data_IF_936332801559
#
_entry.id   IF_936332801559
#
_cell.length_a   1.000
_cell.length_b   1.000
_cell.length_c   1.000
_cell.angle_alpha   90.00
_cell.angle_beta   90.00
_cell.angle_gamma   90.00
#
_symmetry.space_group_name_H-M   'P 1'
#
loop_
_entity.id
_entity.type
_entity.pdbx_description
1 polymer ?
#
# COMPACT_ATOMS: atom_id res chain seq x y z
N UNK A 1 -9.24 0.14 26.78
CA UNK A 1 -9.32 0.83 27.55
C UNK A 1 -8.95 2.49 26.85
N UNK A 2 -9.62 3.27 26.22
CA UNK A 2 -8.34 3.99 25.16
C UNK A 2 -8.03 5.22 26.14
N UNK A 3 -6.98 5.19 25.91
CA UNK A 3 -5.63 6.12 26.52
C UNK A 3 -5.03 7.10 25.26
N UNK A 4 -5.76 8.02 25.01
CA UNK A 4 -4.96 9.08 24.43
C UNK A 4 -6.16 10.33 23.44
N UNK A 5 -6.78 11.18 24.60
CA UNK A 5 -7.38 12.05 24.11
C UNK A 5 -6.97 13.16 23.77
N UNK A 6 -5.75 13.47 24.36
CA UNK A 6 -4.94 14.57 23.65
C UNK A 6 -4.42 14.39 22.65
N UNK A 7 -4.05 13.69 21.82
CA UNK A 7 -3.39 13.57 20.91
C UNK A 7 -4.48 13.67 19.45
N UNK A 8 -5.49 13.74 19.57
CA UNK A 8 -7.02 13.33 19.30
C UNK A 8 -7.17 15.12 18.63
N UNK A 9 -7.02 16.27 19.68
CA UNK A 9 -7.50 17.33 19.47
C UNK A 9 -5.99 17.98 18.80
N UNK A 10 -5.15 17.96 18.57
CA UNK A 10 -4.28 18.18 18.77
C UNK A 10 -3.38 17.78 16.98
N UNK A 11 -4.16 16.98 16.40
CA UNK A 11 -3.98 16.31 15.06
C UNK A 11 -5.38 16.65 14.76
N UNK A 12 -6.52 17.21 15.17
CA UNK A 12 -7.57 18.04 14.16
C UNK A 12 -8.95 16.79 13.57
N UNK A 13 -8.92 15.55 14.29
CA UNK A 13 -9.31 14.30 14.34
C UNK A 13 -10.95 14.25 14.81
N UNK A 14 -11.93 14.40 14.71
CA UNK A 14 -13.29 14.51 15.43
C UNK A 14 -13.60 12.94 15.23
N UNK A 15 -13.24 12.18 16.48
CA UNK A 15 -13.61 10.68 16.58
C UNK A 15 -15.02 10.53 17.12
N UNK A 16 -16.01 9.94 16.72
CA UNK A 16 -17.11 9.38 16.89
C UNK A 16 -17.03 8.06 18.22
N UNK A 17 -17.89 7.82 18.65
CA UNK A 17 -17.87 6.88 19.90
C UNK A 17 -18.11 5.38 19.04
N UNK A 18 -18.61 5.22 17.97
CA UNK A 18 -18.81 4.35 17.60
C UNK A 18 -17.89 4.01 16.19
N UNK A 19 -16.42 4.31 16.75
CA UNK A 19 -15.19 4.15 15.76
C UNK A 19 -14.50 3.04 15.60
N UNK A 20 -14.70 2.07 14.94
CA UNK A 20 -14.19 1.38 15.11
C UNK A 20 -12.43 0.71 13.98
N UNK A 21 -11.45 0.13 14.64
CA UNK A 21 -10.30 0.19 13.62
C UNK A 21 -10.82 -0.47 11.86
N UNK A 22 -10.19 0.03 10.68
CA UNK A 22 -10.44 -0.62 9.38
C UNK A 22 -10.00 -2.13 9.42
N UNK A 23 -11.27 -2.65 9.00
CA UNK A 23 -10.86 -4.44 8.91
C UNK A 23 -10.42 -4.18 7.19
N UNK A 24 -9.33 -4.63 7.03
CA UNK A 24 -9.04 -4.53 6.10
C UNK A 24 -9.51 -5.30 4.53
N UNK A 25 -10.18 -6.16 5.07
CA UNK A 25 -11.24 -7.10 4.13
C UNK A 25 -12.30 -6.62 3.56
N UNK A 26 -12.89 -5.46 4.37
CA UNK A 26 -13.96 -4.34 4.00
C UNK A 26 -13.27 -3.48 2.84
N UNK A 27 -11.87 -3.21 2.40
CA UNK A 27 -11.34 -3.04 1.59
C UNK A 27 -12.40 -2.70 0.21
N UNK A 28 -13.19 -1.91 -0.86
CA UNK A 28 -13.87 -2.04 -1.54
C UNK A 28 -13.55 -2.73 -2.74
N UNK A 29 -12.07 -2.55 -3.03
CA UNK A 29 -11.53 -3.73 -3.97
C UNK A 29 -11.48 -5.16 -4.21
N UNK A 30 -11.97 -5.58 -2.72
CA UNK A 30 -12.06 -6.91 -2.23
C UNK A 30 -13.42 -7.33 -1.51
N UNK A 31 -14.06 -6.68 -1.60
CA UNK A 31 -15.74 -6.55 -1.63
C UNK A 31 -16.58 -6.40 -2.43
N UNK A 32 -15.66 -6.03 -3.52
CA UNK A 32 -16.46 -5.83 -5.05
C UNK A 32 -16.27 -7.08 -5.65
N UNK A 33 -15.38 -7.80 -5.55
CA UNK A 33 -14.60 -8.93 -6.24
C UNK A 33 -15.39 -10.35 -5.08
N UNK A 34 -15.49 -10.55 -3.97
CA UNK A 34 -16.62 -11.02 -2.71
C UNK A 34 -17.78 -11.48 -3.87
N UNK A 35 -18.70 -9.64 -3.93
CA UNK A 35 -19.91 -9.82 -4.19
C UNK A 35 -20.32 -9.95 -5.91
N UNK A 36 -19.35 -9.66 -6.87
CA UNK A 36 -19.71 -9.99 -8.32
C UNK A 36 -19.52 -11.69 -8.38
N UNK A 37 -18.81 -12.17 -7.42
CA UNK A 37 -18.54 -13.64 -7.25
C UNK A 37 -17.63 -13.77 -8.55
N UNK A 38 -17.07 -15.40 -8.59
CA UNK A 38 -16.51 -16.09 -9.92
C UNK A 38 -16.93 -16.01 -10.79
N UNK A 39 -17.78 -15.30 -11.96
CA UNK A 39 -18.19 -14.59 -12.85
C UNK A 39 -16.84 -14.70 -13.71
N UNK A 40 -17.29 -15.63 -15.00
CA UNK A 40 -16.08 -15.63 -15.95
C UNK A 40 -16.18 -14.12 -16.55
N UNK A 41 -16.62 -13.29 -16.38
CA UNK A 41 -16.95 -11.43 -16.58
C UNK A 41 -16.04 -10.82 -16.05
N UNK A 42 -16.17 -10.68 -14.93
CA UNK A 42 -15.17 -10.55 -13.58
C UNK A 42 -13.88 -11.24 -13.49
N UNK A 43 -13.87 -12.29 -13.67
CA UNK A 43 -11.92 -13.02 -13.54
C UNK A 43 -11.88 -12.29 -14.72
N UNK A 44 -12.43 -12.02 -16.02
CA UNK A 44 -12.04 -11.78 -16.93
C UNK A 44 -11.63 -9.98 -17.10
N UNK A 45 -12.06 -9.35 -16.63
CA UNK A 45 -11.92 -8.11 -15.96
C UNK A 45 -10.51 -7.98 -15.04
N UNK A 46 -10.76 -8.57 -13.34
CA UNK A 46 -9.65 -8.60 -13.34
C UNK A 46 -8.39 -9.29 -13.84
N UNK A 47 -8.29 -9.51 -14.55
CA UNK A 47 -7.20 -10.72 -15.53
C UNK A 47 -6.51 -9.39 -16.00
N UNK A 48 -7.11 -8.66 -16.53
CA UNK A 48 -6.74 -7.12 -17.58
C UNK A 48 -5.46 -6.64 -16.46
N UNK A 49 -5.85 -6.61 -15.14
CA UNK A 49 -4.93 -5.96 -14.33
C UNK A 49 -3.33 -6.47 -14.21
N UNK A 50 -3.28 -8.10 -14.25
CA UNK A 50 -2.21 -9.06 -14.40
C UNK A 50 -1.53 -9.09 -15.74
N UNK A 51 -2.75 -9.16 -16.54
CA UNK A 51 -2.21 -9.56 -18.01
C UNK A 51 -2.74 -8.79 -18.87
N UNK A 52 -2.33 -7.82 -19.85
CA UNK A 52 -3.06 -7.29 -20.79
C UNK A 52 -3.60 -8.15 -21.85
N UNK A 53 -5.19 -7.75 -21.71
CA UNK A 53 -5.58 -8.58 -23.29
C UNK A 53 -5.12 -8.36 -24.71
N UNK A 54 -4.57 -9.51 -24.95
CA UNK A 54 -4.39 -8.85 -26.34
C UNK A 54 -4.82 -8.65 -27.31
N UNK A 55 -5.35 -7.10 -27.70
CA UNK A 55 -6.24 -7.01 -28.55
C UNK A 55 -5.30 -6.52 -29.68
N UNK A 56 -5.88 -6.50 -30.80
CA UNK A 56 -5.80 -6.49 -32.10
C UNK A 56 -4.99 -5.54 -31.93
N UNK A 57 -3.55 -5.03 -32.50
CA UNK A 57 -2.88 -4.43 -33.05
C UNK A 57 -3.80 -3.30 -34.35
N UNK A 58 -4.19 -2.02 -34.43
CA UNK A 58 -4.54 -1.53 -35.07
C UNK A 58 -5.84 -0.88 -34.87
N UNK A 59 -6.12 -0.85 -33.90
CA UNK A 59 -7.09 0.17 -33.32
C UNK A 59 -6.58 1.55 -31.90
N UNK A 60 -6.38 2.84 -31.77
CA UNK A 60 -5.94 3.48 -31.46
C UNK A 60 -4.35 3.72 -31.06
N UNK A 61 -3.79 4.23 -31.92
CA UNK A 61 -2.28 4.97 -31.78
C UNK A 61 -1.97 5.33 -30.20
N UNK A 62 -2.53 6.67 -30.02
CA UNK A 62 -2.56 7.14 -28.80
C UNK A 62 -3.14 6.35 -27.59
N UNK A 63 -4.32 6.00 -27.71
CA UNK A 63 -4.63 4.48 -26.72
C UNK A 63 -3.26 3.73 -25.98
N UNK A 64 -2.64 2.85 -27.21
CA UNK A 64 -1.64 1.96 -27.01
C UNK A 64 -0.46 2.80 -26.49
N UNK A 65 0.04 4.37 -27.14
CA UNK A 65 0.89 5.04 -26.16
C UNK A 65 1.13 5.19 -24.99
N UNK A 66 -0.16 5.56 -24.40
CA UNK A 66 -0.67 5.99 -23.21
C UNK A 66 -0.43 4.90 -22.44
N UNK A 67 -1.05 3.91 -23.05
CA UNK A 67 -1.12 2.19 -22.21
C UNK A 67 0.73 2.08 -21.90
N UNK A 68 1.30 1.86 -22.84
CA UNK A 68 2.78 1.84 -22.79
C UNK A 68 3.00 2.47 -21.90
N UNK A 69 3.22 3.74 -21.44
CA UNK A 69 3.86 5.04 -21.01
C UNK A 69 3.23 4.43 -19.13
N UNK A 70 1.94 4.51 -19.28
CA UNK A 70 1.35 4.00 -18.23
C UNK A 70 2.04 2.28 -17.28
N UNK A 71 2.10 1.26 -18.18
CA UNK A 71 3.21 0.42 -18.02
C UNK A 71 4.33 0.46 -17.58
N UNK A 72 5.15 1.10 -18.41
CA UNK A 72 6.35 1.51 -18.30
C UNK A 72 6.64 2.28 -16.78
N UNK A 73 5.62 3.14 -16.69
CA UNK A 73 5.70 3.36 -14.77
C UNK A 73 4.99 2.72 -13.87
N UNK A 74 4.48 1.82 -13.89
CA UNK A 74 4.11 1.02 -13.37
C UNK A 74 4.47 -0.59 -12.86
N UNK A 75 6.09 -0.58 -13.62
CA UNK A 75 6.37 -2.03 -14.30
C UNK A 75 7.66 -2.14 -12.93
N UNK A 76 8.16 -0.84 -12.38
CA UNK A 76 8.48 -1.32 -10.58
C UNK A 76 7.79 -1.57 -9.66
N UNK A 77 6.71 -1.20 -9.63
CA UNK A 77 5.13 -1.56 -8.85
C UNK A 77 4.90 -3.02 -9.02
N UNK A 78 4.68 -3.52 -10.16
CA UNK A 78 4.64 -4.45 -10.57
C UNK A 78 5.40 -5.78 -9.98
N UNK A 79 6.65 -5.17 -9.79
CA UNK A 79 7.70 -5.90 -9.61
C UNK A 79 7.78 -6.56 -8.19
N UNK A 80 7.22 -6.07 -7.18
CA UNK A 80 6.68 -6.34 -6.01
C UNK A 80 5.43 -6.55 -5.57
N UNK A 81 4.41 -5.73 -6.73
CA UNK A 81 3.52 -6.42 -6.12
C UNK A 81 2.98 -8.28 -7.28
N UNK A 82 3.48 -8.13 -7.92
CA UNK A 82 3.56 -9.45 -8.44
C UNK A 82 4.91 -10.97 -8.02
N UNK A 83 5.50 -10.08 -7.05
CA UNK A 83 6.51 -11.19 -6.61
C UNK A 83 6.20 -12.53 -5.62
N UNK A 84 4.92 -12.48 -5.21
CA UNK A 84 4.83 -13.82 -4.31
C UNK A 84 3.13 -13.85 -5.41
N UNK A 85 3.18 -13.72 -6.15
CA UNK A 85 1.79 -14.48 -7.01
C UNK A 85 1.15 -15.45 -6.52
N UNK A 86 2.24 -16.73 -6.60
CA UNK A 86 2.28 -17.93 -6.40
C UNK A 86 1.62 -18.57 -5.13
N UNK A 87 1.92 -17.75 -3.98
CA UNK A 87 1.48 -17.69 -2.37
C UNK A 87 0.25 -16.93 -2.16
N UNK A 88 -0.73 -16.58 -3.82
CA UNK A 88 -1.94 -15.40 -3.15
C UNK A 88 -1.87 -14.29 -2.49
N UNK A 89 -0.34 -13.98 -2.57
CA UNK A 89 -0.10 -12.42 -2.07
C UNK A 89 0.32 -11.54 -2.90
N UNK A 90 -0.18 -10.02 -2.57
CA UNK A 90 0.07 -8.61 -3.52
C UNK A 90 0.58 -8.12 -2.70
N UNK A 91 1.64 -8.10 -2.84
CA UNK A 91 2.99 -7.11 -1.32
C UNK A 91 3.02 -5.53 -2.07
N UNK A 92 2.49 -4.57 -1.09
CA UNK A 92 2.78 -3.10 -1.01
C UNK A 92 0.83 -2.97 -1.48
N UNK A 93 -0.17 -3.57 -1.69
CA UNK A 93 -1.19 -3.62 -2.06
C UNK A 93 -2.36 -4.46 -0.87
N UNK A 94 -2.36 -5.51 -0.63
CA UNK A 94 -3.07 -6.31 -0.16
C UNK A 94 -2.09 -6.81 1.03
N UNK A 95 -0.79 -6.71 1.03
CA UNK A 95 -0.04 -7.18 1.82
C UNK A 95 1.53 -7.07 2.18
N UNK A 96 1.87 -7.21 3.23
CA UNK A 96 2.89 -6.17 3.66
C UNK A 96 4.10 -6.34 2.57
N UNK A 97 5.39 -6.09 2.90
CA UNK A 97 6.12 -6.49 1.65
C UNK A 97 7.37 -7.07 2.07
N UNK A 98 7.51 -8.42 1.61
CA UNK A 98 9.16 -9.68 2.31
C UNK A 98 9.70 -8.80 2.32
N UNK A 99 10.74 -9.00 3.67
CA UNK A 99 12.02 -8.48 3.38
C UNK A 99 12.95 -8.66 2.66
N UNK A 100 13.39 -8.40 1.72
CA UNK A 100 14.91 -9.13 1.08
C UNK A 100 16.28 -9.21 1.46
N UNK A 101 16.07 -8.52 2.24
CA UNK A 101 17.57 -8.21 2.99
C UNK A 101 17.57 -8.33 4.30
N UNK A 102 18.34 -9.04 5.24
CA UNK A 102 18.53 -8.73 6.36
C UNK A 102 18.73 -7.49 6.78
N UNK A 103 18.03 -6.93 8.34
CA UNK A 103 18.45 -5.90 8.72
C UNK A 103 20.24 -5.67 8.81
N UNK A 104 20.42 -4.18 8.90
CA UNK A 104 21.42 -3.82 8.82
C UNK A 104 22.36 -4.14 10.38
N UNK A 105 23.27 -4.81 10.49
CA UNK A 105 24.21 -4.96 11.67
C UNK A 105 24.56 -4.55 12.75
N UNK A 106 24.60 -3.42 11.81
CA UNK A 106 25.62 -1.86 12.95
C UNK A 106 23.63 -1.32 12.91
N UNK A 107 23.74 -0.55 14.39
CA UNK A 107 22.36 0.74 14.63
C UNK A 107 23.48 1.52 14.68
N UNK A 108 22.37 2.24 13.98
CA UNK A 108 23.33 3.86 14.05
C UNK A 108 22.40 4.43 15.58
N UNK A 109 23.52 4.69 16.65
CA UNK A 109 22.86 5.59 17.39
C UNK A 109 23.23 6.93 17.38
N UNK A 110 21.71 7.95 17.95
CA UNK A 110 21.47 8.86 18.06
C UNK A 110 21.29 10.07 19.43
N UNK A 111 22.11 10.52 19.44
CA UNK A 111 22.34 11.91 21.01
C UNK A 111 21.09 12.18 21.36
N UNK A 112 19.81 12.46 20.36
CA UNK A 112 18.92 12.62 20.49
C UNK A 112 17.68 12.69 19.54
N UNK A 113 16.42 12.11 19.95
CA UNK A 113 15.34 11.88 18.75
C UNK A 113 15.17 13.35 17.45
N UNK A 114 15.96 14.39 17.70
CA UNK A 114 15.98 15.44 16.74
C UNK A 114 17.27 15.27 15.47
N UNK A 115 18.38 14.37 16.23
CA UNK A 115 18.88 14.23 15.70
C UNK A 115 18.48 13.20 14.48
N UNK A 116 18.36 11.68 15.38
CA UNK A 116 17.67 10.57 14.35
C UNK A 116 16.26 11.53 13.62
N UNK A 117 15.55 12.40 14.03
CA UNK A 117 14.48 12.50 13.07
C UNK A 117 15.33 13.81 10.88
N UNK A 118 15.87 14.40 11.87
CA UNK A 118 16.89 15.22 10.90
C UNK A 118 17.46 14.15 9.83
N UNK A 119 18.52 13.21 10.32
CA UNK A 119 18.79 12.22 9.79
C UNK A 119 17.51 11.54 8.95
N UNK A 120 16.47 10.82 9.75
CA UNK A 120 15.60 9.71 8.76
C UNK A 120 14.97 10.88 7.77
N UNK A 121 14.48 12.02 7.92
CA UNK A 121 14.66 13.45 6.78
C UNK A 121 15.09 13.49 5.49
N UNK A 122 16.38 13.30 5.68
CA UNK A 122 17.49 13.76 4.80
C UNK A 122 17.70 12.25 4.31
N UNK A 123 17.79 10.75 4.48
CA UNK A 123 17.71 9.83 3.81
C UNK A 123 16.41 9.89 3.15
N UNK A 124 14.99 10.06 3.51
CA UNK A 124 13.94 9.78 3.11
C UNK A 124 13.63 10.67 1.17
N UNK A 125 14.48 11.95 1.74
CA UNK A 125 14.54 12.95 0.36
C UNK A 125 15.55 12.40 -0.87
N UNK A 126 16.38 11.43 -0.27
CA UNK A 126 17.42 11.21 -0.80
C UNK A 126 17.08 9.72 -1.96
N UNK A 127 15.79 9.50 -1.59
CA UNK A 127 15.06 8.40 -1.86
C UNK A 127 13.85 8.97 -2.38
N UNK A 128 14.08 10.34 -2.94
CA UNK A 128 12.64 10.93 -4.22
C UNK A 128 11.68 11.51 -3.10
N UNK A 129 11.06 10.94 -1.50
CA UNK A 129 10.56 11.76 -0.79
C UNK A 129 10.31 13.30 -1.26
N UNK A 130 8.90 13.74 -2.02
CA UNK A 130 8.81 15.59 -2.23
C UNK A 130 8.42 15.70 -1.10
N UNK A 131 7.71 15.50 -0.06
CA UNK A 131 7.51 15.41 1.68
C UNK A 131 7.76 14.42 3.08
N UNK A 132 8.00 15.01 3.84
CA UNK A 132 8.41 13.85 5.29
C UNK A 132 7.78 14.81 6.29
N UNK A 133 7.10 13.73 7.00
CA UNK A 133 6.83 14.32 8.60
C UNK A 133 6.92 13.01 9.70
N UNK A 134 7.47 13.28 10.65
CA UNK A 134 6.77 12.10 11.62
C UNK A 134 6.32 12.25 12.64
N UNK A 135 5.42 11.27 13.31
CA UNK A 135 4.24 11.26 13.86
C UNK A 135 4.53 10.11 14.85
N UNK A 136 3.58 10.41 16.16
CA UNK A 136 3.72 8.95 17.12
C UNK A 136 2.46 8.04 16.60
N UNK A 137 2.96 7.04 16.75
CA UNK A 137 2.35 5.50 16.09
C UNK A 137 0.74 5.67 16.64
N UNK A 138 -0.39 6.07 15.77
CA UNK A 138 -1.96 5.32 16.41
C UNK A 138 -2.61 4.17 15.97
N UNK A 139 -2.66 3.06 16.91
CA UNK A 139 -3.27 2.42 16.26
C UNK A 139 -4.53 2.13 15.82
N UNK A 140 -5.53 3.34 15.62
CA UNK A 140 -6.56 3.11 15.02
C UNK A 140 -6.78 3.29 13.52
N UNK A 141 -5.34 3.81 13.32
CA UNK A 141 -5.42 3.76 11.47
C UNK A 141 -4.54 2.36 11.38
N UNK A 142 -4.09 1.91 12.29
CA UNK A 142 -3.77 0.59 11.73
C UNK A 142 -4.63 -0.29 11.26
N UNK A 143 -5.23 -0.75 9.58
CA UNK A 143 -5.82 -1.92 9.18
C UNK A 143 -5.01 -3.37 10.11
N UNK A 144 -6.00 -3.69 11.00
CA UNK A 144 -6.13 -4.97 11.05
C UNK A 144 -6.15 -6.69 10.01
N UNK A 145 -5.05 -6.88 10.25
CA UNK A 145 -4.86 -8.20 9.51
C UNK A 145 -5.19 -8.59 9.46
N UNK A 146 -6.03 -9.90 8.31
CA UNK A 146 -6.45 -11.02 8.63
C UNK A 146 -6.33 -11.77 9.73
N UNK A 147 -7.12 -12.31 10.93
CA UNK A 147 -7.47 -13.07 11.64
C UNK A 147 -7.32 -14.61 10.97
N UNK A 148 -6.56 -15.44 10.70
CA UNK A 148 -6.43 -16.88 9.93
C UNK A 148 -7.37 -17.61 10.93
N UNK A 149 -9.08 -18.08 10.57
CA UNK A 149 -9.30 -19.01 10.75
C UNK A 149 -8.92 -20.00 9.71
#
# INVERSE_FOLDING_TARGET
MIRDTAHRRAAGFEIGPDFEAFAQRNDFYRVLLGSLGAQRKTERFYATYREPLAMAQGRWFHAARLRATQRGLAGVSDLFTEARRDDDRREGFSDPYTQQLPPASARVAFATPQAAAKEIKRVARAFGAGDVGIAARDERWMARPRRAT
#
